data_IF_149905610367
#
_entry.id   IF_149905610367
#
_cell.length_a   1.000
_cell.length_b   1.000
_cell.length_c   1.000
_cell.angle_alpha   90.00
_cell.angle_beta   90.00
_cell.angle_gamma   90.00
#
_symmetry.space_group_name_H-M   'P 1'
#
loop_
_entity.id
_entity.type
_entity.pdbx_description
1 polymer ?
#
# COMPACT_ATOMS: atom_id res chain seq x y z
N UNK A 1 16.37 8.28 8.34
CA UNK A 1 16.14 9.30 9.16
C UNK A 1 17.17 9.87 10.47
N UNK A 2 17.53 10.58 11.38
CA UNK A 2 17.90 10.86 12.23
C UNK A 2 16.70 10.18 13.63
N UNK A 3 17.16 9.07 14.52
CA UNK A 3 16.17 8.79 14.92
C UNK A 3 16.17 9.85 16.33
N UNK A 4 14.70 9.98 16.97
CA UNK A 4 14.22 11.20 18.05
C UNK A 4 14.95 10.27 19.73
N UNK A 5 15.20 11.59 20.49
CA UNK A 5 15.44 10.43 21.99
C UNK A 5 14.65 9.56 22.76
N UNK A 6 13.40 9.44 22.13
CA UNK A 6 12.13 8.61 22.66
C UNK A 6 12.18 7.79 21.83
N UNK A 7 11.98 6.58 21.54
CA UNK A 7 11.90 5.28 20.52
C UNK A 7 10.42 5.30 20.60
N UNK A 8 10.14 5.30 19.00
CA UNK A 8 8.40 5.23 19.03
C UNK A 8 7.77 7.04 18.81
N UNK A 9 8.78 7.81 18.70
CA UNK A 9 8.14 9.05 18.99
C UNK A 9 8.87 9.76 17.35
N UNK A 10 9.49 9.03 16.91
CA UNK A 10 10.49 9.91 15.69
C UNK A 10 9.47 9.80 14.53
N UNK A 11 9.43 11.25 13.96
CA UNK A 11 8.17 11.46 12.87
C UNK A 11 8.87 11.25 11.60
N UNK A 12 7.97 10.62 10.79
CA UNK A 12 8.33 9.79 9.40
C UNK A 12 7.23 10.95 8.66
N UNK A 13 6.42 11.75 9.04
CA UNK A 13 5.63 12.09 8.17
C UNK A 13 5.86 13.22 6.73
N UNK A 14 7.40 13.60 7.12
CA UNK A 14 8.12 14.39 5.87
C UNK A 14 8.70 13.34 4.85
N UNK A 15 9.36 11.69 5.00
CA UNK A 15 9.88 11.32 4.00
C UNK A 15 9.55 10.70 3.03
N UNK A 16 10.38 10.48 1.93
CA UNK A 16 9.84 10.23 0.53
C UNK A 16 9.70 8.79 0.50
N UNK A 17 9.02 8.15 -0.92
CA UNK A 17 9.09 6.74 -0.71
C UNK A 17 10.44 5.40 -0.83
N UNK A 18 11.66 6.54 -1.47
CA UNK A 18 12.61 5.77 -1.08
C UNK A 18 13.46 6.05 0.33
N UNK A 19 13.37 7.19 1.32
CA UNK A 19 13.61 6.92 2.30
C UNK A 19 13.09 5.98 3.51
N UNK A 20 12.01 5.79 2.71
CA UNK A 20 11.24 4.69 3.71
C UNK A 20 12.05 3.36 3.32
N UNK A 21 12.25 2.83 1.72
CA UNK A 21 13.21 1.75 1.44
C UNK A 21 14.82 1.41 2.36
N UNK A 22 15.28 3.18 2.21
CA UNK A 22 16.50 3.36 2.52
C UNK A 22 16.23 3.23 4.29
N UNK A 23 15.05 3.33 5.02
CA UNK A 23 15.17 3.34 6.82
C UNK A 23 14.81 1.62 7.11
N UNK A 24 14.26 0.96 5.89
CA UNK A 24 14.00 -0.17 6.53
C UNK A 24 15.06 -0.78 6.37
N UNK A 25 16.25 -1.03 5.38
CA UNK A 25 17.48 -1.70 5.07
C UNK A 25 18.27 -1.32 6.40
N UNK A 26 18.26 0.08 6.76
CA UNK A 26 19.26 0.18 7.64
C UNK A 26 18.49 -0.19 9.05
N UNK A 27 17.45 -0.33 9.30
CA UNK A 27 16.95 -0.98 10.51
C UNK A 27 17.14 -2.64 10.50
N UNK A 28 16.90 -3.01 9.28
CA UNK A 28 17.37 -4.74 9.00
C UNK A 28 19.12 -5.12 9.64
N UNK A 29 19.82 -3.52 9.16
CA UNK A 29 21.12 -3.93 9.72
C UNK A 29 21.62 -3.37 10.99
N UNK A 30 20.24 -2.79 11.27
CA UNK A 30 20.83 -2.85 13.36
C UNK A 30 20.09 -3.80 13.86
N UNK A 31 19.45 -4.08 13.36
CA UNK A 31 18.23 -5.92 14.11
C UNK A 31 19.70 -6.85 13.67
N UNK A 32 20.42 -6.91 12.89
CA UNK A 32 21.63 -7.79 12.72
C UNK A 32 22.72 -7.81 13.73
N UNK A 33 23.03 -6.49 13.75
CA UNK A 33 23.97 -6.10 14.54
C UNK A 33 23.87 -6.41 15.78
N UNK A 34 22.39 -5.61 16.72
CA UNK A 34 21.80 -6.91 17.78
C UNK A 34 21.62 -7.92 18.17
N UNK A 35 21.22 -8.34 17.46
CA UNK A 35 21.19 -10.03 16.88
C UNK A 35 22.32 -10.90 17.42
N UNK A 36 23.50 -10.31 16.72
CA UNK A 36 24.92 -10.96 16.91
C UNK A 36 25.77 -10.47 17.87
N UNK A 37 25.50 -9.11 18.51
CA UNK A 37 26.10 -9.09 19.97
C UNK A 37 25.28 -9.66 21.10
N UNK A 38 23.85 -9.83 21.30
CA UNK A 38 23.24 -10.32 22.11
C UNK A 38 23.95 -12.22 22.21
N UNK A 39 24.01 -12.34 20.94
CA UNK A 39 24.44 -13.56 20.65
C UNK A 39 25.83 -14.15 21.51
N UNK A 40 26.72 -13.14 20.70
CA UNK A 40 27.53 -13.51 21.06
C UNK A 40 27.98 -13.45 22.45
N UNK A 41 27.10 -12.19 23.50
CA UNK A 41 27.27 -12.25 24.46
C UNK A 41 26.78 -13.71 25.30
N UNK A 42 26.03 -14.14 24.95
CA UNK A 42 25.11 -15.47 25.48
C UNK A 42 26.14 -16.35 25.37
N UNK A 43 26.88 -16.58 24.01
CA UNK A 43 27.60 -17.70 24.03
C UNK A 43 29.21 -17.84 25.11
N UNK A 44 29.36 -16.16 25.50
CA UNK A 44 30.53 -16.30 26.45
C UNK A 44 29.72 -16.37 27.68
N UNK A 45 28.80 -16.00 27.95
CA UNK A 45 28.52 -16.42 29.53
C UNK A 45 27.87 -17.85 29.46
N UNK A 46 27.86 -19.01 28.37
CA UNK A 46 27.26 -20.27 28.38
C UNK A 46 29.00 -20.82 28.24
N UNK A 47 29.93 -20.38 27.95
CA UNK A 47 31.38 -20.71 28.10
C UNK A 47 31.95 -20.93 29.28
N UNK A 48 31.35 -19.87 30.24
CA UNK A 48 31.68 -19.91 31.57
C UNK A 48 31.08 -20.57 32.71
N UNK A 49 29.99 -21.54 32.44
CA UNK A 49 29.20 -21.66 32.73
C UNK A 49 27.95 -21.30 33.60
N UNK A 50 28.48 -19.85 33.20
CA UNK A 50 27.15 -19.24 34.48
C UNK A 50 25.96 -19.08 34.12
N UNK A 51 25.85 -18.75 32.41
CA UNK A 51 24.28 -18.86 32.43
C UNK A 51 23.74 -20.42 32.59
N UNK A 52 24.13 -21.42 32.81
CA UNK A 52 23.26 -22.48 33.38
C UNK A 52 22.96 -22.51 34.65
N UNK A 53 23.89 -22.25 35.17
CA UNK A 53 23.79 -22.36 37.13
C UNK A 53 23.43 -20.97 37.58
N UNK A 54 23.22 -19.87 36.94
CA UNK A 54 23.18 -18.40 37.79
C UNK A 54 21.80 -17.30 36.75
N UNK A 55 21.75 -18.16 35.62
CA UNK A 55 20.47 -16.90 34.87
C UNK A 55 19.36 -17.58 34.73
N UNK A 56 18.33 -16.37 35.50
CA UNK A 56 17.01 -17.16 35.70
C UNK A 56 16.51 -17.72 34.28
N UNK A 57 15.46 -18.99 34.55
CA UNK A 57 14.75 -19.50 33.47
C UNK A 57 13.93 -18.70 33.15
N UNK A 58 13.02 -17.45 33.30
CA UNK A 58 12.12 -16.32 33.29
C UNK A 58 12.94 -15.59 32.01
N UNK A 59 14.34 -14.76 32.50
CA UNK A 59 14.99 -14.46 32.08
C UNK A 59 15.49 -15.05 30.90
N UNK A 60 15.99 -16.27 30.90
CA UNK A 60 16.58 -16.69 29.69
C UNK A 60 15.17 -17.40 28.54
N UNK A 61 14.02 -17.88 28.71
CA UNK A 61 12.80 -17.60 28.54
C UNK A 61 12.65 -16.23 27.32
N UNK A 62 12.59 -15.24 27.77
CA UNK A 62 11.99 -13.53 27.63
C UNK A 62 13.87 -13.64 26.31
N UNK A 63 14.64 -13.45 26.79
CA UNK A 63 16.00 -13.45 25.67
C UNK A 63 15.81 -14.56 24.36
N UNK A 64 15.25 -15.83 25.07
CA UNK A 64 15.09 -16.84 23.59
C UNK A 64 14.02 -16.50 22.58
N UNK A 65 12.92 -15.37 23.33
CA UNK A 65 11.74 -15.39 22.41
C UNK A 65 12.13 -14.13 21.49
N UNK A 66 12.80 -12.98 22.34
CA UNK A 66 12.82 -11.92 22.02
C UNK A 66 14.17 -12.19 20.38
N UNK A 67 15.22 -12.73 20.67
CA UNK A 67 16.00 -13.13 19.50
C UNK A 67 15.18 -13.90 18.28
N UNK A 68 14.46 -14.82 18.69
CA UNK A 68 13.74 -15.33 17.43
C UNK A 68 12.44 -14.28 16.78
N UNK A 69 12.36 -13.17 17.87
CA UNK A 69 11.32 -12.28 17.22
C UNK A 69 12.58 -11.20 16.04
N UNK A 70 13.60 -11.25 16.85
CA UNK A 70 14.57 -10.29 16.13
C UNK A 70 15.00 -10.70 14.69
N UNK A 71 14.84 -11.97 14.80
CA UNK A 71 15.60 -12.66 13.86
C UNK A 71 14.33 -12.83 12.86
N UNK A 72 13.01 -12.95 12.94
CA UNK A 72 11.72 -13.15 12.01
C UNK A 72 11.70 -11.20 11.50
N UNK A 73 12.04 -10.40 12.17
CA UNK A 73 11.74 -9.03 11.93
C UNK A 73 13.27 -8.97 10.90
N UNK A 74 14.42 -9.37 11.25
CA UNK A 74 15.48 -9.16 10.08
C UNK A 74 14.86 -9.54 8.43
N UNK A 75 14.11 -10.80 8.51
CA UNK A 75 13.50 -11.16 7.40
C UNK A 75 12.72 -10.13 6.65
N UNK A 76 11.62 -10.62 7.82
CA UNK A 76 10.36 -9.33 7.32
C UNK A 76 10.87 -8.02 6.69
N UNK A 77 11.52 -7.46 7.41
CA UNK A 77 12.51 -5.89 6.98
C UNK A 77 12.91 -6.07 5.67
N UNK A 78 13.70 -7.05 5.04
CA UNK A 78 14.38 -7.23 3.87
C UNK A 78 12.93 -7.33 2.64
N UNK A 79 12.49 -8.23 3.36
CA UNK A 79 11.01 -9.12 2.37
C UNK A 79 10.13 -7.67 1.47
N UNK A 80 9.93 -7.07 3.02
CA UNK A 80 8.92 -6.06 2.71
C UNK A 80 10.05 -4.78 2.07
N UNK A 81 11.04 -4.53 2.27
CA UNK A 81 11.42 -3.47 1.51
C UNK A 81 11.60 -4.35 0.37
N UNK A 82 12.09 -5.57 -0.58
CA UNK A 82 12.11 -5.51 -2.00
C UNK A 82 10.65 -5.33 -2.02
N UNK A 83 9.65 -6.01 -1.83
CA UNK A 83 8.26 -5.81 -2.51
C UNK A 83 7.52 -4.99 -2.25
N UNK A 84 7.73 -3.94 -1.41
CA UNK A 84 7.66 -2.54 -1.98
C UNK A 84 7.56 -1.99 -3.11
N UNK A 85 8.75 -2.07 -3.76
CA UNK A 85 9.67 -1.95 -4.96
C UNK A 85 8.96 -2.23 -6.23
N UNK A 86 8.24 -3.61 -5.81
CA UNK A 86 7.01 -4.01 -7.02
C UNK A 86 5.78 -2.93 -6.64
N UNK A 87 4.84 -3.50 -5.43
CA UNK A 87 3.61 -2.76 -5.47
C UNK A 87 3.80 -2.24 -4.00
N UNK A 88 3.65 -1.42 -3.13
CA UNK A 88 2.59 -1.42 -1.91
C UNK A 88 0.95 -1.66 -1.34
N UNK A 89 1.32 -3.08 -0.68
CA UNK A 89 0.16 -3.32 -0.75
C UNK A 89 -0.21 -3.01 1.24
N UNK A 90 -1.06 -3.33 1.56
CA UNK A 90 -2.08 -3.01 3.16
C UNK A 90 -1.27 -4.34 3.82
N UNK A 91 -1.14 -5.28 2.97
CA UNK A 91 -0.51 -6.17 4.03
C UNK A 91 1.00 -5.97 4.61
N UNK A 92 1.85 -5.19 4.07
CA UNK A 92 3.07 -4.69 4.27
C UNK A 92 2.90 -3.83 5.61
N UNK A 93 2.02 -3.01 5.58
CA UNK A 93 2.23 -2.28 6.65
C UNK A 93 1.66 -2.73 8.20
N UNK A 94 0.40 -3.71 7.69
CA UNK A 94 0.17 -4.84 9.30
C UNK A 94 1.33 -5.51 9.49
N UNK A 95 2.07 -5.98 8.48
CA UNK A 95 3.68 -6.63 8.75
C UNK A 95 4.24 -5.83 10.08
N UNK A 96 4.61 -4.48 9.12
CA UNK A 96 5.50 -3.63 10.13
C UNK A 96 4.82 -3.68 11.64
N UNK A 97 3.64 -3.06 11.95
CA UNK A 97 2.43 -2.82 12.65
C UNK A 97 2.26 -4.23 13.37
N UNK A 98 2.57 -5.15 13.58
CA UNK A 98 2.70 -6.48 14.16
C UNK A 98 4.26 -6.34 14.70
N UNK A 99 5.30 -5.91 14.03
CA UNK A 99 6.88 -6.17 14.30
C UNK A 99 6.68 -5.31 15.78
N UNK A 100 6.28 -3.94 15.79
CA UNK A 100 6.51 -2.64 16.57
C UNK A 100 5.21 -3.25 18.18
N UNK A 101 4.23 -3.93 17.79
CA UNK A 101 3.42 -4.70 18.96
C UNK A 101 3.98 -5.20 19.56
N UNK A 102 4.54 -6.44 19.06
CA UNK A 102 5.59 -7.80 20.08
C UNK A 102 6.84 -6.91 20.51
N UNK A 103 7.61 -6.19 19.72
CA UNK A 103 8.27 -5.41 20.18
C UNK A 103 8.18 -4.36 21.45
N UNK A 104 6.64 -3.84 21.89
CA UNK A 104 6.54 -3.34 22.75
C UNK A 104 6.11 -4.15 24.60
N UNK A 105 5.47 -5.34 23.61
CA UNK A 105 5.40 -6.73 24.50
C UNK A 105 6.70 -7.08 25.18
N UNK A 106 7.96 -7.36 24.51
CA UNK A 106 8.88 -7.54 24.84
C UNK A 106 9.74 -6.91 25.77
N UNK A 107 9.47 -5.22 25.44
CA UNK A 107 9.88 -4.34 26.04
C UNK A 107 9.48 -4.18 27.38
N UNK A 108 8.09 -4.03 27.61
CA UNK A 108 7.49 -4.48 28.70
C UNK A 108 7.88 -5.83 29.83
N UNK A 109 8.21 -7.01 29.01
CA UNK A 109 8.03 -8.16 29.76
C UNK A 109 9.56 -8.27 30.39
N UNK A 110 10.68 -7.99 29.45
CA UNK A 110 11.56 -7.78 29.90
C UNK A 110 12.27 -6.97 30.87
N UNK A 111 11.51 -5.54 31.45
CA UNK A 111 11.91 -4.60 31.73
C UNK A 111 10.98 -5.20 33.12
N UNK A 112 10.38 -5.95 33.52
CA UNK A 112 9.42 -6.76 34.54
C UNK A 112 10.13 -7.66 35.08
N UNK A 113 10.76 -8.25 33.91
CA UNK A 113 11.27 -9.62 34.42
C UNK A 113 12.78 -9.36 35.63
N UNK A 114 13.49 -7.81 34.42
CA UNK A 114 14.36 -7.83 35.18
C UNK A 114 14.30 -7.18 36.13
N UNK A 115 13.58 -6.03 36.66
CA UNK A 115 13.59 -5.15 37.56
C UNK A 115 12.25 -5.92 38.94
N UNK A 116 12.05 -6.84 39.04
CA UNK A 116 10.66 -7.64 39.81
C UNK A 116 10.77 -9.17 39.65
N UNK A 117 11.62 -9.89 39.18
CA UNK A 117 11.41 -11.28 39.01
C UNK A 117 13.20 -11.62 38.48
N UNK A 118 13.76 -11.41 38.94
CA UNK A 118 15.28 -11.28 38.63
C UNK A 118 15.94 -11.30 39.89
N UNK A 119 16.28 -12.48 40.74
CA UNK A 119 17.12 -12.34 41.70
C UNK A 119 18.58 -12.72 41.80
N UNK A 120 19.15 -12.50 42.75
CA UNK A 120 20.72 -12.73 42.94
C UNK A 120 21.52 -12.07 41.81
N UNK A 121 21.20 -10.56 41.59
CA UNK A 121 21.86 -10.16 40.48
C UNK A 121 23.78 -9.97 41.12
N UNK A 122 24.68 -10.20 40.09
CA UNK A 122 26.18 -10.40 41.02
C UNK A 122 26.40 -8.95 40.48
N UNK A 123 26.55 -8.08 40.73
CA UNK A 123 26.96 -6.57 40.31
C UNK A 123 28.24 -6.63 40.73
N UNK A 124 28.78 -6.48 39.30
CA UNK A 124 30.29 -6.53 39.01
C UNK A 124 31.48 -7.60 39.07
N UNK A 125 30.51 -8.86 38.94
CA UNK A 125 30.86 -9.88 38.33
C UNK A 125 31.17 -10.30 37.23
N UNK A 126 31.96 -10.20 36.27
CA UNK A 126 32.43 -10.17 35.23
C UNK A 126 31.41 -11.10 34.02
N UNK A 127 30.80 -12.33 34.38
CA UNK A 127 29.75 -12.81 33.78
C UNK A 127 28.45 -12.12 33.72
N UNK A 128 28.03 -11.82 34.88
CA UNK A 128 27.47 -11.16 35.04
C UNK A 128 26.94 -9.74 34.78
N UNK A 129 28.26 -9.05 34.34
CA UNK A 129 28.07 -7.97 33.29
C UNK A 129 27.78 -7.80 32.26
N UNK A 130 27.86 -9.31 31.62
CA UNK A 130 28.21 -9.52 30.45
C UNK A 130 26.08 -9.96 30.34
N UNK A 131 25.63 -10.74 31.10
CA UNK A 131 24.13 -10.40 31.63
C UNK A 131 23.31 -9.02 31.19
N UNK A 132 23.64 -8.03 32.24
CA UNK A 132 23.24 -6.96 32.36
C UNK A 132 23.29 -6.39 30.80
N UNK A 133 24.67 -6.67 29.60
CA UNK A 133 24.86 -6.39 28.50
C UNK A 133 23.84 -6.50 27.70
N UNK A 134 23.32 -8.15 27.47
CA UNK A 134 22.33 -8.73 27.52
C UNK A 134 21.16 -8.28 27.44
N UNK A 135 20.45 -8.00 28.83
CA UNK A 135 19.20 -7.50 29.24
C UNK A 135 19.10 -6.07 28.26
N UNK A 136 20.16 -5.27 28.35
CA UNK A 136 20.27 -3.57 28.16
C UNK A 136 20.06 -3.59 26.45
N UNK A 137 21.07 -4.19 25.87
CA UNK A 137 20.94 -4.73 24.29
C UNK A 137 19.46 -5.30 23.79
N UNK A 138 19.27 -5.95 24.42
CA UNK A 138 17.40 -6.96 24.23
C UNK A 138 16.29 -5.61 24.36
N UNK A 139 16.29 -4.60 25.59
CA UNK A 139 15.64 -3.58 25.57
C UNK A 139 15.24 -2.82 24.55
N UNK A 140 16.62 -2.37 24.38
CA UNK A 140 17.20 -1.47 22.83
C UNK A 140 16.92 -1.72 22.15
N UNK A 141 17.23 -2.62 21.50
CA UNK A 141 16.30 -3.40 20.51
C UNK A 141 14.92 -2.90 20.39
N UNK A 142 13.90 -3.55 21.34
CA UNK A 142 12.98 -3.74 21.14
C UNK A 142 11.90 -2.15 21.54
N UNK A 143 12.87 -0.85 21.76
CA UNK A 143 12.74 0.14 21.89
C UNK A 143 12.43 0.65 20.70
N UNK A 144 13.71 0.35 20.08
CA UNK A 144 13.96 0.90 18.73
C UNK A 144 13.06 0.11 17.49
N UNK A 145 12.69 -0.34 17.70
CA UNK A 145 11.47 -1.37 16.98
C UNK A 145 10.40 -0.91 16.79
N UNK A 146 9.79 0.19 17.84
CA UNK A 146 8.99 0.94 18.64
C UNK A 146 8.40 1.55 17.00
N UNK A 147 9.71 2.51 16.43
CA UNK A 147 9.49 3.39 15.21
C UNK A 147 9.25 2.70 14.29
N UNK A 148 9.29 1.28 13.88
CA UNK A 148 8.54 0.79 12.87
C UNK A 148 7.09 1.24 12.88
N UNK A 149 6.13 1.49 13.65
CA UNK A 149 4.66 1.59 13.56
C UNK A 149 4.79 3.12 12.77
N UNK A 150 5.68 3.94 12.87
CA UNK A 150 5.64 5.34 12.49
C UNK A 150 6.34 5.20 10.96
N UNK A 151 7.13 4.10 10.32
CA UNK A 151 7.17 3.78 9.16
C UNK A 151 6.13 3.05 8.44
N UNK A 152 5.45 2.53 9.10
CA UNK A 152 3.90 1.70 9.09
C UNK A 152 2.84 2.80 8.30
N UNK A 153 3.00 3.95 9.30
CA UNK A 153 1.85 4.93 9.10
C UNK A 153 2.18 5.61 7.90
N UNK A 154 3.39 5.76 7.49
CA UNK A 154 3.76 6.81 6.50
C UNK A 154 3.76 5.64 5.13
N UNK A 155 3.80 4.54 5.26
CA UNK A 155 4.15 4.12 4.43
C UNK A 155 2.51 3.41 3.49
N UNK A 156 1.32 3.82 4.52
CA UNK A 156 0.33 3.88 3.96
C UNK A 156 -0.07 4.76 2.67
N UNK A 157 0.24 5.85 2.68
CA UNK A 157 0.08 7.10 1.68
C UNK A 157 0.43 6.17 0.60
N UNK A 158 1.77 5.34 0.40
CA UNK A 158 2.16 4.76 -0.76
C UNK A 158 1.15 3.76 -1.13
N UNK A 159 -0.12 3.36 -0.68
CA UNK A 159 -0.43 1.91 -0.75
C UNK A 159 -0.82 1.92 -2.66
N UNK A 160 -0.83 1.15 -3.24
CA UNK A 160 -1.28 1.06 -4.78
C UNK A 160 0.01 1.80 -5.47
N UNK A 161 0.80 2.17 -4.53
CA UNK A 161 2.32 2.57 -5.88
C UNK A 161 2.88 0.89 -6.43
N UNK A 162 2.80 1.30 -7.88
CA UNK A 162 3.23 0.09 -8.13
C UNK A 162 4.53 0.24 -9.11
N UNK A 163 5.68 0.01 -9.23
CA UNK A 163 6.48 0.12 -10.22
C UNK A 163 6.28 0.21 -11.61
N UNK A 164 5.87 0.99 -12.08
CA UNK A 164 5.69 0.79 -14.05
C UNK A 164 7.09 0.64 -14.50
N UNK A 165 6.92 -0.84 -14.80
CA UNK A 165 8.39 -1.22 -15.55
C UNK A 165 7.81 -1.19 -17.13
N UNK A 166 8.06 0.06 -17.33
CA UNK A 166 8.30 0.19 -18.90
C UNK A 166 8.73 -0.91 -19.66
N UNK A 167 9.11 -2.02 -19.95
CA UNK A 167 9.79 -2.87 -20.64
C UNK A 167 9.68 -2.21 -21.86
N UNK A 168 11.56 -1.46 -22.46
CA UNK A 168 11.60 -1.47 -23.92
C UNK A 168 11.69 -2.55 -24.34
N UNK A 169 10.15 -2.66 -25.00
CA UNK A 169 10.23 -3.97 -26.26
C UNK A 169 10.51 -3.18 -27.77
N UNK A 170 12.18 -3.82 -27.85
CA UNK A 170 12.91 -3.42 -28.94
C UNK A 170 12.19 -4.20 -30.05
N UNK A 171 11.06 -4.65 -30.26
CA UNK A 171 9.98 -4.85 -31.20
C UNK A 171 9.19 -4.47 -30.90
N UNK A 172 9.16 -3.22 -31.55
CA UNK A 172 7.75 -2.85 -32.18
C UNK A 172 7.77 -3.28 -33.36
N UNK A 173 7.56 -4.49 -33.62
CA UNK A 173 7.16 -5.10 -35.43
C UNK A 173 6.69 -4.14 -36.34
N UNK A 174 7.58 -4.21 -37.26
CA UNK A 174 7.58 -3.07 -37.97
C UNK A 174 6.49 -2.54 -38.96
N UNK A 175 5.92 -1.51 -38.58
CA UNK A 175 4.78 -0.54 -39.52
C UNK A 175 6.08 0.29 -40.36
N UNK A 176 6.72 -0.56 -41.24
CA UNK A 176 7.14 -0.08 -42.68
C UNK A 176 6.40 0.11 -43.82
N UNK A 177 6.01 0.98 -44.33
CA UNK A 177 5.29 0.79 -45.63
C UNK A 177 3.72 0.69 -45.46
N UNK A 178 3.15 1.35 -44.26
CA UNK A 178 1.17 0.80 -44.67
C UNK A 178 0.74 2.47 -44.87
N UNK A 179 0.09 1.63 -45.38
CA UNK A 179 -1.20 3.06 -45.76
C UNK A 179 -2.47 3.23 -44.99
N UNK A 180 -2.79 3.70 -44.27
CA UNK A 180 -4.08 3.71 -43.40
C UNK A 180 -4.88 4.77 -43.91
N UNK A 181 -6.57 4.81 -44.03
CA UNK A 181 -7.39 5.67 -44.07
C UNK A 181 -7.83 6.37 -43.90
N UNK A 182 -9.06 6.99 -44.12
CA UNK A 182 -9.40 8.20 -43.26
C UNK A 182 -10.10 7.34 -41.94
N UNK A 183 -9.97 8.59 -40.41
CA UNK A 183 -10.33 7.84 -39.09
C UNK A 183 -10.02 6.33 -38.70
N UNK A 184 -8.26 5.78 -39.13
CA UNK A 184 -8.08 5.08 -38.64
C UNK A 184 -7.17 4.69 -37.25
N UNK A 185 -7.72 4.66 -36.49
CA UNK A 185 -7.00 4.53 -34.79
C UNK A 185 -5.45 3.30 -34.82
N UNK A 186 -4.82 3.63 -34.36
CA UNK A 186 -3.47 2.91 -34.20
C UNK A 186 -3.27 2.66 -33.02
N UNK A 187 -2.98 1.11 -32.21
CA UNK A 187 -2.95 1.21 -30.84
C UNK A 187 -1.66 0.04 -30.79
N UNK A 188 -0.89 0.55 -30.28
CA UNK A 188 0.60 -0.50 -30.54
C UNK A 188 1.25 -0.77 -29.36
N UNK A 189 1.43 -2.00 -28.74
CA UNK A 189 1.88 -2.30 -27.06
C UNK A 189 0.54 -3.60 -26.55
N UNK A 190 1.51 -3.64 -25.83
CA UNK A 190 0.82 -5.27 -24.85
C UNK A 190 0.32 -4.65 -23.67
N UNK A 191 -1.12 -5.58 -23.59
CA UNK A 191 -2.27 -5.06 -22.47
C UNK A 191 -2.77 -4.22 -22.51
N UNK A 192 -3.15 -3.49 -24.28
CA UNK A 192 -3.76 -2.56 -24.39
C UNK A 192 -5.57 -2.68 -23.76
N UNK A 193 -6.16 -2.50 -23.50
CA UNK A 193 -7.20 -2.21 -22.91
C UNK A 193 -8.36 -1.23 -23.59
N UNK A 194 -8.61 -1.11 -24.96
CA UNK A 194 -9.43 -0.59 -25.37
C UNK A 194 -10.98 -0.55 -25.24
N UNK A 195 -11.10 -0.01 -24.20
CA UNK A 195 -12.63 0.45 -24.43
C UNK A 195 -13.37 1.60 -25.16
N UNK A 196 -13.40 1.53 -26.66
CA UNK A 196 -14.21 1.96 -27.00
C UNK A 196 -15.72 2.18 -27.02
N UNK A 197 -15.98 3.01 -26.66
CA UNK A 197 -17.79 3.63 -26.87
C UNK A 197 -17.98 3.41 -28.25
N UNK A 198 -18.20 1.58 -28.89
CA UNK A 198 -18.81 1.43 -30.14
C UNK A 198 -20.32 1.88 -29.83
N UNK A 199 -20.48 2.83 -29.82
CA UNK A 199 -22.11 3.67 -30.29
C UNK A 199 -22.41 4.37 -31.49
N UNK A 200 -23.02 3.15 -32.33
CA UNK A 200 -23.06 3.45 -33.73
C UNK A 200 -23.96 5.01 -33.64
N UNK A 201 -24.08 5.65 -34.36
CA UNK A 201 -24.73 7.01 -34.60
C UNK A 201 -26.63 6.93 -35.19
N UNK A 202 -27.43 7.04 -34.61
CA UNK A 202 -29.20 6.54 -34.05
C UNK A 202 -29.19 5.36 -33.45
N UNK A 203 -28.24 4.91 -32.63
CA UNK A 203 -28.09 3.59 -32.23
C UNK A 203 -28.45 3.44 -30.98
N UNK A 204 -30.09 3.48 -30.22
CA UNK A 204 -30.02 3.42 -28.98
C UNK A 204 -29.94 2.66 -28.49
N UNK A 205 -29.72 1.37 -28.97
CA UNK A 205 -29.76 -0.27 -28.29
C UNK A 205 -28.07 -0.24 -27.59
N UNK A 206 -27.10 0.23 -28.31
CA UNK A 206 -26.20 0.63 -28.16
C UNK A 206 -25.63 1.38 -27.01
N UNK A 207 -26.85 2.82 -26.91
CA UNK A 207 -26.38 3.55 -25.48
C UNK A 207 -27.01 2.99 -24.69
N UNK A 208 -28.03 2.12 -24.64
CA UNK A 208 -28.70 1.60 -23.30
C UNK A 208 -27.95 0.42 -22.93
N UNK A 209 -27.25 -0.75 -24.01
CA UNK A 209 -26.21 -1.39 -23.56
C UNK A 209 -25.11 -0.83 -22.49
N UNK A 210 -24.17 0.73 -22.93
CA UNK A 210 -23.32 1.09 -22.26
C UNK A 210 -24.37 2.22 -20.79
N UNK A 211 -25.43 2.43 -20.75
CA UNK A 211 -25.70 3.00 -19.43
C UNK A 211 -26.52 1.94 -18.70
N UNK A 212 -27.05 0.12 -18.61
CA UNK A 212 -27.41 -0.75 -17.95
C UNK A 212 -26.26 -1.60 -17.42
N UNK A 213 -24.66 -1.61 -18.16
CA UNK A 213 -23.77 -1.74 -17.52
C UNK A 213 -23.03 -0.95 -16.71
N UNK A 214 -23.52 0.10 -16.59
CA UNK A 214 -23.15 0.78 -15.36
C UNK A 214 -24.11 1.52 -14.50
N UNK A 215 -25.60 0.48 -14.18
CA UNK A 215 -26.15 0.08 -13.18
C UNK A 215 -27.41 1.87 -13.30
N UNK A 216 -27.50 2.35 -14.82
CA UNK A 216 -28.58 2.66 -14.68
C UNK A 216 -30.10 1.89 -15.08
N UNK A 217 -30.68 2.81 -13.98
CA UNK A 217 -32.15 2.35 -14.07
C UNK A 217 -32.64 1.52 -15.66
N UNK A 218 -33.54 0.59 -15.84
CA UNK A 218 -34.46 0.78 -16.72
C UNK A 218 -35.77 2.18 -17.18
N UNK A 219 -35.63 2.41 -16.02
CA UNK A 219 -36.78 3.74 -16.14
C UNK A 219 -36.23 5.15 -16.72
N UNK A 220 -35.02 5.01 -16.20
CA UNK A 220 -33.67 6.73 -15.85
C UNK A 220 -33.57 5.94 -17.81
N UNK A 221 -33.39 4.88 -18.20
CA UNK A 221 -33.32 4.78 -19.52
C UNK A 221 -33.97 5.15 -20.78
N UNK A 222 -35.76 4.45 -20.12
CA UNK A 222 -36.72 5.24 -21.19
C UNK A 222 -36.87 6.18 -20.78
N UNK A 223 -36.10 6.86 -19.74
CA UNK A 223 -37.08 8.14 -20.44
C UNK A 223 -35.83 9.13 -20.70
N UNK A 224 -35.00 8.89 -21.04
CA UNK A 224 -33.49 9.31 -22.04
C UNK A 224 -34.06 9.24 -23.08
N UNK A 225 -34.28 7.68 -23.42
CA UNK A 225 -34.51 7.09 -24.97
C UNK A 225 -35.94 8.24 -25.53
N UNK A 226 -36.80 8.49 -24.37
CA UNK A 226 -38.18 9.61 -25.00
C UNK A 226 -37.74 11.44 -25.50
N UNK A 227 -36.57 11.62 -24.47
CA UNK A 227 -35.57 12.76 -24.55
C UNK A 227 -34.97 13.00 -26.01
N UNK A 228 -34.49 11.64 -26.54
CA UNK A 228 -33.59 11.85 -27.81
C UNK A 228 -34.25 11.55 -28.80
N UNK A 229 -35.47 10.80 -28.80
CA UNK A 229 -36.09 10.95 -29.58
C UNK A 229 -36.98 12.07 -29.94
N UNK A 230 -37.83 12.93 -28.90
CA UNK A 230 -38.33 14.04 -29.18
C UNK A 230 -37.63 15.64 -29.01
N UNK A 231 -35.97 15.27 -28.62
CA UNK A 231 -35.48 16.67 -28.50
C UNK A 231 -33.92 16.59 -29.68
N UNK A 232 -34.20 17.57 -30.50
CA UNK A 232 -32.81 17.60 -31.51
C UNK A 232 -31.68 18.51 -30.95
N UNK A 233 -30.92 17.74 -30.49
CA UNK A 233 -29.80 18.37 -30.23
C UNK A 233 -29.19 20.12 -31.73
N UNK A 234 -28.47 20.82 -30.57
CA UNK A 234 -27.95 22.02 -31.44
C UNK A 234 -26.63 21.24 -32.53
N UNK A 235 -26.56 20.98 -33.80
CA UNK A 235 -25.47 20.01 -34.41
C UNK A 235 -24.47 21.00 -34.72
N UNK A 236 -24.40 22.86 -34.54
CA UNK A 236 -23.67 23.45 -35.36
C UNK A 236 -22.94 23.66 -34.34
N UNK A 237 -23.38 23.89 -32.68
CA UNK A 237 -22.59 24.73 -31.22
C UNK A 237 -22.25 23.22 -31.19
N UNK A 238 -22.49 22.11 -31.26
CA UNK A 238 -22.37 20.57 -30.70
C UNK A 238 -22.60 20.59 -28.75
N UNK A 239 -23.88 20.89 -28.75
CA UNK A 239 -24.50 21.70 -27.57
C UNK A 239 -26.21 20.82 -27.47
N UNK A 240 -26.27 19.55 -26.13
CA UNK A 240 -27.19 18.89 -26.47
C UNK A 240 -28.12 19.66 -26.42
N UNK A 241 -29.71 19.78 -26.46
CA UNK A 241 -30.60 19.99 -25.74
C UNK A 241 -30.78 20.26 -24.28
N UNK A 242 -32.28 21.13 -24.01
CA UNK A 242 -31.71 21.38 -22.38
C UNK A 242 -32.57 20.38 -21.26
N UNK A 243 -33.69 19.82 -22.62
CA UNK A 243 -34.18 18.30 -21.47
C UNK A 243 -33.20 17.25 -21.43
N UNK A 244 -32.05 16.83 -22.01
CA UNK A 244 -31.36 16.09 -22.22
C UNK A 244 -29.70 16.66 -21.37
N UNK A 245 -29.71 17.90 -21.10
CA UNK A 245 -28.31 18.52 -19.62
C UNK A 245 -29.29 18.35 -18.45
N UNK A 246 -30.96 18.32 -18.64
CA UNK A 246 -31.37 18.06 -17.39
C UNK A 246 -31.73 16.92 -17.01
N UNK A 247 -31.61 15.58 -17.70
CA UNK A 247 -31.18 14.63 -17.38
C UNK A 247 -30.07 14.28 -16.80
N UNK A 248 -28.88 14.58 -17.91
CA UNK A 248 -27.92 14.54 -17.23
C UNK A 248 -27.34 14.96 -15.54
N UNK A 249 -27.98 16.04 -15.20
CA UNK A 249 -28.03 16.59 -13.87
C UNK A 249 -28.80 15.46 -13.28
N UNK A 250 -29.84 15.39 -13.43
CA UNK A 250 -30.77 14.41 -12.53
C UNK A 250 -30.32 13.11 -12.14
N UNK A 251 -29.13 12.43 -13.22
CA UNK A 251 -28.57 11.54 -13.16
C UNK A 251 -27.33 11.25 -12.47
N UNK A 252 -26.75 12.92 -12.52
CA UNK A 252 -25.28 12.94 -11.62
C UNK A 252 -26.08 13.80 -9.86
N UNK A 253 -27.39 13.28 -9.73
CA UNK A 253 -27.73 13.22 -8.96
C UNK A 253 -27.62 12.17 -8.31
N UNK A 254 -28.60 11.64 -8.88
CA UNK A 254 -28.59 10.23 -8.70
C UNK A 254 -27.05 9.28 -8.04
N UNK A 255 -26.01 10.25 -8.41
CA UNK A 255 -24.85 9.05 -7.96
C UNK A 255 -24.44 9.93 -6.82
N UNK A 256 -25.17 10.35 -6.35
CA UNK A 256 -24.66 11.17 -4.30
C UNK A 256 -25.41 10.51 -3.40
N UNK A 257 -26.71 9.71 -3.75
CA UNK A 257 -27.15 8.83 -3.12
C UNK A 257 -26.57 6.95 -3.12
N UNK A 258 -25.72 6.92 -3.60
CA UNK A 258 -24.72 5.74 -4.15
C UNK A 258 -25.68 4.71 -4.98
N UNK A 259 -27.11 5.45 -5.75
CA UNK A 259 -27.52 4.06 -6.94
C UNK A 259 -26.69 3.95 -8.10
N UNK A 260 -25.91 4.72 -7.97
CA UNK A 260 -24.52 4.21 -9.12
C UNK A 260 -23.22 3.82 -8.61
N UNK A 261 -22.69 2.46 -8.88
CA UNK A 261 -21.15 2.28 -8.41
C UNK A 261 -20.38 2.96 -9.14
N UNK A 262 -20.65 3.97 -9.40
CA UNK A 262 -19.35 4.62 -10.34
C UNK A 262 -19.44 6.03 -9.54
N UNK A 263 -17.82 6.37 -9.54
CA UNK A 263 -17.68 7.70 -8.78
C UNK A 263 -18.04 8.96 -9.55
N UNK A 264 -19.03 10.16 -8.98
CA UNK A 264 -19.17 11.67 -9.10
C UNK A 264 -18.75 11.99 -10.60
N UNK A 265 -17.78 12.05 -10.32
CA UNK A 265 -16.76 12.89 -11.53
C UNK A 265 -16.42 11.93 -12.85
N UNK A 266 -16.41 10.59 -12.90
CA UNK A 266 -16.46 9.68 -13.88
C UNK A 266 -18.19 9.55 -14.78
N UNK A 267 -19.13 9.55 -13.98
CA UNK A 267 -20.87 9.62 -14.18
C UNK A 267 -21.08 10.69 -15.56
N UNK A 268 -20.70 11.52 -15.38
CA UNK A 268 -21.22 13.07 -15.85
C UNK A 268 -20.43 13.19 -17.11
N UNK A 269 -19.05 12.96 -17.04
CA UNK A 269 -18.30 12.33 -18.30
C UNK A 269 -19.08 11.71 -19.31
N UNK A 270 -19.14 9.84 -18.77
CA UNK A 270 -20.23 9.00 -18.99
C UNK A 270 -21.01 9.48 -20.01
N UNK A 271 -22.03 9.83 -19.04
CA UNK A 271 -23.35 10.15 -19.90
C UNK A 271 -23.11 10.95 -21.32
N UNK A 272 -22.15 12.71 -20.99
CA UNK A 272 -22.61 13.07 -21.99
C UNK A 272 -21.26 12.35 -23.25
N UNK A 273 -20.36 11.75 -23.21
CA UNK A 273 -19.95 11.12 -23.58
C UNK A 273 -20.17 9.95 -24.81
N UNK A 274 -21.39 9.53 -23.87
CA UNK A 274 -22.25 8.30 -24.31
C UNK A 274 -23.65 8.79 -25.43
N UNK A 275 -24.08 10.33 -25.18
CA UNK A 275 -24.79 10.66 -26.26
C UNK A 275 -24.97 11.88 -26.79
N UNK A 276 -23.34 12.08 -26.60
CA UNK A 276 -22.76 12.58 -27.72
C UNK A 276 -22.39 11.76 -28.80
N UNK A 277 -21.89 10.55 -28.67
CA UNK A 277 -21.15 9.36 -29.88
C UNK A 277 -23.03 9.01 -29.96
N UNK A 278 -23.86 8.78 -29.54
CA UNK A 278 -25.25 8.53 -29.83
C UNK A 278 -25.86 9.50 -31.09
N UNK A 279 -25.02 10.96 -31.17
CA UNK A 279 -25.62 11.84 -32.14
C UNK A 279 -24.53 11.93 -33.12
N UNK A 280 -23.50 10.86 -33.19
CA UNK A 280 -22.76 11.19 -34.22
C UNK A 280 -21.13 11.84 -34.11
N UNK A 281 -21.43 12.46 -32.71
CA UNK A 281 -20.10 13.27 -32.18
C UNK A 281 -19.26 13.04 -31.58
N UNK A 282 -18.26 12.70 -32.34
CA UNK A 282 -17.25 11.81 -31.96
C UNK A 282 -16.14 13.00 -31.16
N UNK A 283 -15.17 11.91 -30.49
CA UNK A 283 -14.51 12.86 -29.39
C UNK A 283 -13.13 12.92 -30.02
#
# INVERSE_FOLDING_TARGET
MAKGLVGGMTDYSHQSFNDIITDLQKEQTTVTDFINGISANIEKVKASGYWDKKVSSDFAQIIGYSLKHFKTTNEELSEIAQEIQIEVREHHCKRLERIATVADEINSSIGTIWHQRYNGKEYGNPDFVLVEDIYGDTRDMAVNLLDISNIASRLKDFIGKTKIIMEKNQNLGGISHTTFGDNATIIVGDHNQVKTIQIKQGNFDDLSDLLKRNNVSDEDISELKNIVENETPDTEKKTLGSKTNGWISKMVGKCLDGSWAIGIGAAGKLLADGIKAYYGWHI
#
